data_IF_398639186955
#
_entry.id   IF_398639186955
#
_cell.length_a   1.000
_cell.length_b   1.000
_cell.length_c   1.000
_cell.angle_alpha   90.00
_cell.angle_beta   90.00
_cell.angle_gamma   90.00
#
_symmetry.space_group_name_H-M   'P 1'
#
loop_
_entity.id
_entity.type
_entity.pdbx_description
1 polymer ?
#
# COMPACT_ATOMS: atom_id res chain seq x y z
N UNK A 1 -0.43 11.92 18.68
CA UNK A 1 0.49 11.13 17.48
C UNK A 1 -0.21 10.70 16.68
N UNK A 2 0.98 11.02 15.42
CA UNK A 2 0.81 10.58 14.25
C UNK A 2 1.42 9.27 13.77
N UNK A 3 0.55 8.68 12.52
CA UNK A 3 1.21 7.80 12.10
C UNK A 3 2.88 7.43 11.50
N UNK A 4 3.17 6.83 11.06
CA UNK A 4 4.45 6.99 10.08
C UNK A 4 4.65 8.07 9.08
N UNK A 5 5.15 9.12 9.08
CA UNK A 5 5.83 9.77 7.53
C UNK A 5 5.53 9.00 6.19
N UNK A 6 5.23 9.51 5.57
CA UNK A 6 5.14 9.13 3.85
C UNK A 6 6.85 8.26 3.72
N UNK A 7 7.81 8.99 3.49
CA UNK A 7 8.74 8.87 3.66
C UNK A 7 9.93 7.34 4.17
N UNK A 8 9.35 7.35 5.51
CA UNK A 8 9.74 5.99 5.90
C UNK A 8 9.10 5.00 5.57
N UNK A 9 7.51 5.52 5.17
CA UNK A 9 6.47 4.24 4.66
C UNK A 9 7.28 4.00 3.59
N UNK A 10 7.39 4.66 2.47
CA UNK A 10 8.00 4.04 1.20
C UNK A 10 9.34 3.72 1.28
N UNK A 11 9.99 4.51 2.48
CA UNK A 11 11.97 3.34 2.50
C UNK A 11 11.18 2.07 2.76
N UNK A 12 10.78 1.66 3.86
CA UNK A 12 9.93 0.26 3.72
C UNK A 12 9.44 -0.66 3.04
N UNK A 13 8.72 -0.09 2.34
CA UNK A 13 8.20 -0.80 1.03
C UNK A 13 9.41 -1.16 0.21
N UNK A 14 10.47 -0.15 -0.17
CA UNK A 14 11.54 -0.10 -1.41
C UNK A 14 12.58 -1.08 -0.64
N UNK A 15 13.01 -1.57 0.72
CA UNK A 15 13.47 -2.26 1.60
C UNK A 15 13.30 -4.08 1.12
N UNK A 16 11.46 -3.84 1.62
CA UNK A 16 10.91 -5.11 1.44
C UNK A 16 10.75 -5.76 0.18
N UNK A 17 10.36 -4.51 -1.25
CA UNK A 17 10.68 -5.06 -2.23
C UNK A 17 12.12 -5.35 -3.04
N UNK A 18 13.40 -4.82 -2.87
CA UNK A 18 14.28 -5.04 -2.82
C UNK A 18 14.79 -6.73 -2.51
N UNK A 19 13.97 -7.73 -1.22
CA UNK A 19 14.21 -8.44 -0.73
C UNK A 19 13.30 -9.56 -1.88
N UNK A 20 13.08 -9.00 -2.94
CA UNK A 20 11.71 -9.91 -3.18
C UNK A 20 10.14 -10.26 -2.44
N UNK A 21 9.81 -9.71 -1.65
CA UNK A 21 8.60 -9.90 -0.94
C UNK A 21 7.68 -9.28 -2.00
N UNK A 22 6.60 -9.62 -1.54
CA UNK A 22 5.59 -9.16 -2.54
C UNK A 22 4.92 -8.23 -1.07
N UNK A 23 4.19 -6.92 -1.27
CA UNK A 23 3.56 -5.87 -0.37
C UNK A 23 2.60 -5.61 -0.31
N UNK A 24 1.44 -5.36 0.48
CA UNK A 24 -0.74 -5.34 0.44
C UNK A 24 0.23 -3.97 1.39
N UNK A 25 0.26 -2.52 0.78
CA UNK A 25 0.19 -1.29 1.64
C UNK A 25 -0.78 -1.13 1.94
N UNK A 26 -1.77 -1.58 3.37
CA UNK A 26 -3.16 -1.48 3.85
C UNK A 26 -3.68 0.13 4.53
N UNK A 27 -4.66 0.15 4.11
CA UNK A 27 -5.46 1.79 4.62
C UNK A 27 -5.07 1.49 6.24
N UNK A 28 -4.79 2.69 7.10
CA UNK A 28 -5.23 2.68 8.23
C UNK A 28 -6.27 3.22 8.43
N UNK A 29 -6.69 2.22 9.49
CA UNK A 29 -8.25 2.62 9.76
C UNK A 29 -8.65 2.16 11.04
N UNK A 30 -8.47 3.01 12.29
CA UNK A 30 -8.35 2.72 13.44
C UNK A 30 -9.85 2.25 13.99
N UNK A 31 -9.96 1.17 14.46
CA UNK A 31 -11.34 0.68 14.74
C UNK A 31 -12.57 1.25 15.82
N UNK A 32 -13.30 1.54 15.86
CA UNK A 32 -14.02 2.14 17.11
C UNK A 32 -13.82 0.61 18.22
N UNK A 33 -13.90 1.18 19.61
CA UNK A 33 -13.29 0.25 20.99
C UNK A 33 -11.49 -0.13 21.26
N UNK A 34 -10.94 -0.27 19.46
CA UNK A 34 -9.63 -0.26 19.95
C UNK A 34 -8.42 0.65 21.26
N UNK A 35 -7.84 0.57 21.03
CA UNK A 35 -6.32 1.32 21.59
C UNK A 35 -6.45 2.44 21.25
N UNK A 36 -6.83 2.30 19.58
CA UNK A 36 -6.17 3.52 18.83
C UNK A 36 -7.45 4.06 18.52
N UNK A 37 -8.29 4.37 18.92
CA UNK A 37 -9.86 4.47 18.60
C UNK A 37 -9.52 6.13 18.59
N UNK A 38 -10.11 6.92 17.68
CA UNK A 38 -9.58 8.23 17.93
C UNK A 38 -8.35 8.46 17.42
N UNK A 39 -7.64 8.16 16.64
CA UNK A 39 -6.16 8.03 16.24
C UNK A 39 -6.79 9.04 14.78
N UNK A 40 -6.03 10.30 14.49
CA UNK A 40 -6.21 10.51 12.75
C UNK A 40 -5.61 9.67 11.41
N UNK A 41 -6.40 8.96 10.83
CA UNK A 41 -6.04 8.75 9.89
C UNK A 41 -5.47 10.07 8.94
N UNK A 42 -3.87 9.10 8.11
CA UNK A 42 -4.06 10.44 7.26
C UNK A 42 -5.17 10.47 5.76
N UNK A 43 -4.96 11.50 5.21
CA UNK A 43 -5.87 11.59 4.12
C UNK A 43 -5.81 11.48 3.34
N UNK A 44 -7.14 11.36 2.49
CA UNK A 44 -7.28 10.47 1.29
C UNK A 44 -6.08 10.66 0.55
N UNK A 45 -6.07 12.48 -0.07
CA UNK A 45 -4.98 12.38 -0.87
C UNK A 45 -3.68 11.94 -0.74
N UNK A 46 -3.47 11.96 0.64
CA UNK A 46 -1.98 11.14 1.52
C UNK A 46 -1.98 9.48 0.68
N UNK A 47 -2.74 8.89 0.56
CA UNK A 47 -3.07 7.83 0.57
C UNK A 47 -2.96 7.16 -1.07
N UNK A 48 -3.51 8.42 -1.75
CA UNK A 48 -3.04 8.33 -3.63
C UNK A 48 -2.28 8.58 -3.58
N UNK A 49 -1.74 9.96 -3.34
CA UNK A 49 0.00 9.98 -3.85
C UNK A 49 1.17 9.16 -3.35
N UNK A 50 1.17 7.81 -1.76
CA UNK A 50 1.70 6.93 -0.94
C UNK A 50 1.92 5.64 -2.65
N UNK A 51 0.51 5.52 -2.63
CA UNK A 51 0.48 4.27 -3.43
C UNK A 51 0.73 4.43 -4.35
N UNK A 52 0.52 5.32 -5.23
CA UNK A 52 1.41 5.48 -6.62
C UNK A 52 2.76 5.48 -7.10
N UNK A 53 3.22 5.89 -5.87
CA UNK A 53 4.91 5.92 -5.63
C UNK A 53 5.32 4.59 -4.99
N UNK A 54 4.47 4.09 -4.41
CA UNK A 54 4.75 2.62 -3.91
C UNK A 54 4.23 1.73 -5.45
N UNK A 55 3.72 1.76 -6.00
CA UNK A 55 3.32 1.12 -7.54
C UNK A 55 4.61 0.91 -8.39
N UNK A 56 4.73 2.29 -8.49
CA UNK A 56 6.26 2.41 -9.25
C UNK A 56 7.93 1.75 -8.00
N UNK A 57 7.60 1.52 -7.44
CA UNK A 57 8.85 0.50 -6.42
C UNK A 57 9.32 -0.36 -6.44
N UNK A 58 7.75 -1.07 -6.20
CA UNK A 58 7.31 -2.25 -6.50
C UNK A 58 7.69 -2.97 -8.08
N UNK A 59 7.36 -1.95 -9.15
CA UNK A 59 7.38 -2.50 -10.49
C UNK A 59 8.77 -2.46 -11.01
N UNK A 60 9.09 -1.37 -10.34
CA UNK A 60 10.71 -1.52 -10.19
C UNK A 60 11.35 -2.33 -10.01
N UNK A 61 11.12 -2.92 -8.83
CA UNK A 61 11.95 -4.00 -7.61
C UNK A 61 11.41 -5.64 -8.52
N UNK A 62 10.35 -5.21 -9.57
CA UNK A 62 10.55 -6.64 -10.33
C UNK A 62 9.26 -7.41 -9.82
N UNK A 63 8.93 -7.13 -8.84
CA UNK A 63 8.20 -7.84 -7.97
C UNK A 63 6.92 -8.09 -8.93
N UNK A 64 6.54 -10.14 -8.68
CA UNK A 64 5.19 -9.81 -9.22
C UNK A 64 4.11 -9.18 -8.77
N UNK A 65 3.08 -8.88 -9.58
CA UNK A 65 2.24 -7.97 -9.44
C UNK A 65 1.25 -8.63 -8.02
N UNK A 66 1.04 -9.53 -7.48
CA UNK A 66 0.99 -10.25 -5.99
C UNK A 66 -0.67 -10.91 -6.54
N UNK A 67 -1.60 -10.83 -7.89
CA UNK A 67 -2.93 -10.61 -8.16
C UNK A 67 -3.45 -12.24 -8.21
N UNK A 68 -2.14 -13.00 -7.89
CA UNK A 68 -2.72 -14.78 -7.67
C UNK A 68 -2.93 -14.58 -6.20
N UNK A 69 -2.22 -14.20 -5.41
CA UNK A 69 -2.14 -14.26 -3.99
C UNK A 69 -3.19 -13.11 -3.11
N UNK A 70 -3.98 -11.98 -4.18
CA UNK A 70 -4.84 -11.33 -3.63
C UNK A 70 -5.07 -10.45 -4.86
N UNK A 71 -6.41 -11.00 -5.00
CA UNK A 71 -7.29 -10.85 -6.36
C UNK A 71 -8.36 -9.73 -6.30
N UNK A 72 -8.08 -8.60 -6.91
CA UNK A 72 -8.66 -7.96 -7.22
C UNK A 72 -9.94 -7.77 -7.10
N UNK A 73 -10.51 -9.04 -7.49
CA UNK A 73 -12.12 -9.37 -7.90
C UNK A 73 -12.52 -9.89 -7.16
N UNK A 74 -11.49 -10.33 -5.72
CA UNK A 74 -12.38 -11.28 -4.56
C UNK A 74 -12.59 -10.61 -3.47
N UNK A 75 -12.71 -8.97 -3.09
CA UNK A 75 -13.07 -8.07 -1.80
C UNK A 75 -11.44 -8.12 -1.64
N UNK A 76 -10.56 -8.59 -1.92
CA UNK A 76 -9.20 -8.32 -0.99
C UNK A 76 -8.61 -7.20 -2.07
N UNK A 77 -9.14 -5.98 -2.69
CA UNK A 77 -8.74 -4.75 -3.39
C UNK A 77 -8.31 -4.34 -2.94
N UNK A 78 -6.45 -3.94 -2.89
CA UNK A 78 -6.13 -2.76 -2.11
C UNK A 78 -5.88 -1.85 -3.22
N UNK A 79 -5.77 -0.61 -2.70
CA UNK A 79 -5.41 0.86 -3.29
C UNK A 79 -4.27 0.34 -4.26
N UNK A 80 -3.05 -0.34 -4.21
CA UNK A 80 -2.15 -0.78 -4.39
C UNK A 80 -2.67 -1.35 -6.21
N UNK A 81 -3.49 -2.53 -6.17
CA UNK A 81 -4.06 -3.26 -7.10
C UNK A 81 -4.61 -2.05 -8.14
N UNK A 82 -5.16 -1.31 -7.64
CA UNK A 82 -6.07 0.39 -8.47
C UNK A 82 -4.67 0.59 -9.11
N UNK A 83 -3.55 0.81 -8.51
CA UNK A 83 -2.50 1.96 -9.09
C UNK A 83 -1.71 1.02 -10.58
N UNK A 84 -1.61 -0.08 -9.99
CA UNK A 84 -1.27 -1.33 -10.98
C UNK A 84 -1.96 -1.35 -12.10
N UNK A 85 -3.22 -1.63 -12.11
CA UNK A 85 -4.07 -1.55 -12.93
C UNK A 85 -3.91 -0.49 -13.41
N UNK A 86 -4.38 0.72 -13.26
CA UNK A 86 -3.48 2.44 -13.83
C UNK A 86 -2.82 2.69 -14.52
N UNK A 87 -2.06 1.54 -14.42
CA UNK A 87 -0.87 1.48 -15.08
C UNK A 87 -0.83 0.05 -16.32
N UNK A 88 -1.24 -0.34 -16.44
CA UNK A 88 -1.68 -1.25 -17.15
C UNK A 88 -1.08 -2.85 -16.98
N UNK A 89 -0.73 -2.76 -15.70
CA UNK A 89 -0.15 -4.32 -15.10
C UNK A 89 -0.68 -4.97 -14.05
N UNK A 90 -1.55 -6.38 -14.39
CA UNK A 90 -2.25 -7.38 -14.03
C UNK A 90 -1.83 -8.59 -13.62
#
# INVERSE_FOLDING_TARGET
>A
MGLEPQETFLKGIKTLSELGANIVPFVWSPNPGSKLEGHRAPSSKWYIETIRRAAEIIHDAKIPSGTENHCYKCDGNSLLHDALRLKGIY
#
